data_IF_295082122390
#
_entry.id   IF_295082122390
#
_cell.length_a   1.000
_cell.length_b   1.000
_cell.length_c   1.000
_cell.angle_alpha   90.00
_cell.angle_beta   90.00
_cell.angle_gamma   90.00
#
_symmetry.space_group_name_H-M   'P 1'
#
loop_
_entity.id
_entity.type
_entity.pdbx_description
1 polymer ?
#
# COMPACT_ATOMS: atom_id res chain seq x y z
N UNK A 1 -16.88 -32.03 -26.08
CA UNK A 1 -17.29 -30.74 -25.49
C UNK A 1 -16.14 -30.88 -24.19
N UNK A 2 -15.57 -30.62 -24.16
CA UNK A 2 -14.83 -30.87 -22.42
C UNK A 2 -15.38 -29.18 -21.79
N UNK A 3 -16.46 -29.64 -20.32
CA UNK A 3 -15.89 -28.37 -19.47
C UNK A 3 -14.64 -27.89 -18.83
N UNK A 4 -14.66 -26.77 -18.94
CA UNK A 4 -13.35 -25.82 -18.38
C UNK A 4 -14.15 -26.08 -17.11
N UNK A 5 -12.80 -26.59 -16.34
CA UNK A 5 -13.30 -26.36 -14.49
C UNK A 5 -12.36 -24.95 -14.49
N UNK A 6 -13.32 -24.11 -13.99
CA UNK A 6 -13.22 -22.57 -13.46
C UNK A 6 -12.72 -22.78 -11.88
N UNK A 7 -12.14 -22.46 -11.48
CA UNK A 7 -11.40 -22.71 -10.26
C UNK A 7 -12.47 -21.78 -9.35
N UNK A 8 -13.03 -22.58 -8.62
CA UNK A 8 -13.68 -22.05 -7.63
C UNK A 8 -13.10 -20.75 -6.33
N UNK A 9 -13.70 -19.70 -6.34
CA UNK A 9 -13.51 -18.56 -5.43
C UNK A 9 -12.95 -19.05 -4.07
N UNK A 10 -11.90 -19.08 -3.86
CA UNK A 10 -11.35 -18.88 -2.85
C UNK A 10 -11.58 -18.26 -1.36
N UNK A 11 -12.29 -18.60 -0.66
CA UNK A 11 -13.48 -18.18 0.58
C UNK A 11 -11.46 -17.40 1.46
N UNK A 12 -11.44 -16.17 1.49
CA UNK A 12 -11.07 -15.65 2.13
C UNK A 12 -11.16 -16.35 3.33
N UNK A 13 -10.42 -16.67 4.63
CA UNK A 13 -10.13 -17.19 5.88
C UNK A 13 -9.92 -15.85 6.52
N UNK A 14 -10.68 -15.41 7.87
CA UNK A 14 -10.45 -15.15 8.60
C UNK A 14 -8.95 -14.83 9.18
N UNK A 15 -8.01 -13.99 9.65
CA UNK A 15 -6.55 -13.68 10.02
C UNK A 15 -6.57 -13.37 10.94
N UNK A 16 -6.02 -13.91 12.36
CA UNK A 16 -5.59 -13.28 13.38
C UNK A 16 -4.22 -12.43 13.52
N UNK A 17 -3.69 -11.53 13.81
CA UNK A 17 -3.03 -10.31 13.62
C UNK A 17 -2.86 -9.37 14.64
N UNK A 18 -1.95 -9.23 15.52
CA UNK A 18 -1.98 -7.85 16.48
C UNK A 18 -3.07 -8.13 17.09
N UNK A 19 -4.16 -9.01 17.64
CA UNK A 19 -4.97 -9.11 18.41
C UNK A 19 -6.61 -8.54 17.50
N UNK A 20 -5.88 -8.59 15.97
CA UNK A 20 -7.27 -7.90 15.05
C UNK A 20 -7.48 -9.09 13.96
N UNK A 21 -8.48 -9.64 13.95
CA UNK A 21 -9.28 -10.11 12.79
C UNK A 21 -10.18 -10.07 11.94
N UNK A 22 -8.82 -9.54 10.89
CA UNK A 22 -8.91 -8.97 9.37
C UNK A 22 -10.19 -10.29 9.20
N UNK A 23 -10.63 -9.46 7.72
CA UNK A 23 -11.40 -10.10 6.94
C UNK A 23 -11.66 -11.19 5.48
N UNK A 24 -9.32 -11.01 5.51
CA UNK A 24 -8.66 -11.61 4.42
C UNK A 24 -7.13 -12.29 4.97
N UNK A 25 -6.77 -13.12 5.12
CA UNK A 25 -5.48 -13.63 5.09
C UNK A 25 -4.49 -12.42 4.44
N UNK A 26 -5.18 -11.79 3.14
CA UNK A 26 -4.27 -10.60 2.35
C UNK A 26 -4.02 -9.23 3.33
N UNK A 27 -5.38 -8.85 3.70
CA UNK A 27 -5.19 -7.61 4.48
C UNK A 27 -3.98 -8.03 5.30
N UNK A 28 -4.40 -9.22 6.16
CA UNK A 28 -3.51 -9.75 7.48
C UNK A 28 -2.00 -9.49 7.21
N UNK A 29 -1.78 -9.64 5.84
CA UNK A 29 -0.31 -9.77 5.78
C UNK A 29 -0.25 -8.43 5.49
N UNK A 30 -0.75 -7.45 4.68
CA UNK A 30 -0.48 -6.38 4.55
C UNK A 30 -0.21 -5.52 6.10
N UNK A 31 -1.19 -5.51 6.78
CA UNK A 31 -1.04 -4.99 8.30
C UNK A 31 0.56 -5.50 8.72
N UNK A 32 0.74 -6.86 8.44
CA UNK A 32 1.78 -7.32 9.04
C UNK A 32 3.28 -6.68 7.92
N UNK A 33 2.60 -6.28 6.93
CA UNK A 33 4.02 -5.80 6.17
C UNK A 33 4.12 -4.35 6.43
N UNK A 34 3.07 -3.27 6.91
CA UNK A 34 3.03 -2.06 7.38
C UNK A 34 3.94 -2.07 8.94
N UNK A 35 3.84 -3.11 9.70
CA UNK A 35 5.11 -3.17 10.70
C UNK A 35 6.09 -3.62 10.10
N UNK A 36 6.40 -4.12 9.00
CA UNK A 36 7.82 -4.68 8.65
C UNK A 36 8.63 -3.14 8.11
N UNK A 37 7.85 -2.69 7.51
CA UNK A 37 8.22 -1.08 6.78
C UNK A 37 8.11 -0.19 8.12
N UNK A 38 8.04 -0.89 9.40
CA UNK A 38 7.80 0.66 10.46
C UNK A 38 6.97 1.58 10.06
N UNK A 39 5.72 1.45 10.01
CA UNK A 39 4.66 2.28 9.25
C UNK A 39 3.34 1.98 10.35
N UNK A 40 2.81 3.34 11.38
CA UNK A 40 2.02 3.29 11.85
C UNK A 40 0.54 3.37 11.66
N UNK A 41 -0.18 1.74 11.74
CA UNK A 41 -1.31 1.82 10.80
C UNK A 41 -2.45 1.88 11.62
N UNK A 42 -4.30 2.23 11.09
CA UNK A 42 -5.53 1.63 11.91
C UNK A 42 -5.78 0.65 10.66
N UNK A 43 -6.60 -0.29 11.12
CA UNK A 43 -7.87 -0.97 10.59
C UNK A 43 -8.84 -0.78 10.25
N UNK A 44 -9.50 -0.44 9.38
CA UNK A 44 -11.21 -0.03 9.02
C UNK A 44 -11.34 1.13 9.88
N UNK A 45 -10.74 2.05 9.41
CA UNK A 45 -10.63 3.86 10.39
C UNK A 45 -12.39 4.05 10.08
N UNK A 46 -12.59 5.17 10.86
CA UNK A 46 -13.62 5.81 10.97
C UNK A 46 -13.14 6.67 10.05
N UNK A 47 -14.63 6.98 8.84
CA UNK A 47 -14.71 7.82 7.94
C UNK A 47 -15.91 8.40 7.84
N UNK A 48 -16.06 9.50 7.27
CA UNK A 48 -17.39 10.84 7.61
C UNK A 48 -18.60 10.16 6.41
N UNK A 49 -17.73 8.90 5.25
CA UNK A 49 -18.64 8.85 4.20
C UNK A 49 -19.17 7.02 4.51
N UNK A 50 -19.68 6.95 3.63
CA UNK A 50 -19.83 5.09 3.41
C UNK A 50 -18.94 4.27 3.05
N UNK A 51 -17.57 4.62 2.77
CA UNK A 51 -16.90 4.12 2.36
C UNK A 51 -15.71 4.22 3.43
N UNK A 52 -15.28 3.11 4.26
CA UNK A 52 -14.90 2.79 4.96
C UNK A 52 -13.31 1.95 4.01
N UNK A 53 -12.00 2.52 4.18
CA UNK A 53 -10.78 1.81 3.28
C UNK A 53 -10.38 0.50 4.18
N UNK A 54 -9.80 0.29 4.11
CA UNK A 54 -9.26 -1.39 4.67
C UNK A 54 -7.97 -0.70 5.92
N UNK A 55 -7.05 0.53 5.57
CA UNK A 55 -6.41 0.81 6.07
C UNK A 55 -6.34 2.68 6.35
N UNK A 56 -5.93 3.32 6.98
CA UNK A 56 -4.86 4.38 7.44
C UNK A 56 -3.73 4.20 8.01
N UNK A 57 -2.92 4.89 7.29
CA UNK A 57 -1.35 4.76 7.80
C UNK A 57 -1.16 6.34 7.88
N UNK A 58 -0.32 6.23 9.39
CA UNK A 58 0.05 7.71 10.23
C UNK A 58 1.87 7.92 9.62
N UNK A 59 1.80 8.83 9.05
CA UNK A 59 3.25 9.27 8.74
C UNK A 59 3.38 10.43 9.43
N UNK A 60 4.76 11.02 9.43
CA UNK A 60 4.80 12.21 10.22
C UNK A 60 4.35 13.12 9.88
N UNK A 61 4.47 14.72 11.22
CA UNK A 61 3.72 15.52 10.61
C UNK A 61 2.27 15.85 10.34
N UNK A 62 1.73 14.78 11.09
CA UNK A 62 0.59 14.51 10.70
C UNK A 62 0.00 14.40 9.08
N UNK A 63 1.01 13.77 8.36
CA UNK A 63 0.62 13.20 7.04
C UNK A 63 -0.36 11.70 7.28
N UNK A 64 -1.02 11.70 6.37
CA UNK A 64 -1.65 10.78 6.05
C UNK A 64 -1.97 9.60 4.73
N UNK A 65 -2.15 8.76 4.71
CA UNK A 65 -2.54 8.28 3.72
C UNK A 65 -3.55 6.62 4.03
N UNK A 66 -4.53 6.61 3.21
CA UNK A 66 -5.75 5.20 3.31
C UNK A 66 -5.19 4.05 2.15
N UNK A 67 -5.52 3.36 2.31
CA UNK A 67 -4.93 2.17 1.76
C UNK A 67 -6.20 1.42 1.66
N UNK A 68 -6.52 0.85 0.05
CA UNK A 68 -7.22 -0.35 -0.27
C UNK A 68 -6.03 -1.89 -0.15
N UNK A 69 -6.82 -3.02 0.27
CA UNK A 69 -6.40 -4.19 -0.38
C UNK A 69 -7.13 -5.00 -1.59
N UNK A 70 -6.72 -5.33 -2.63
CA UNK A 70 -7.12 -5.95 -3.29
C UNK A 70 -6.53 -7.07 -4.28
N UNK A 71 -6.84 -8.26 -4.58
CA UNK A 71 -6.45 -9.26 -5.14
C UNK A 71 -5.62 -8.75 -6.43
N UNK A 72 -4.73 -8.68 -6.96
CA UNK A 72 -4.31 -8.37 -8.15
C UNK A 72 -5.32 -8.40 -9.37
N UNK A 73 -5.84 -9.64 -9.78
CA UNK A 73 -7.06 -9.64 -10.44
C UNK A 73 -8.41 -9.01 -10.38
N UNK A 74 -8.65 -9.03 -9.37
CA UNK A 74 -9.50 -8.24 -8.72
C UNK A 74 -9.59 -6.70 -9.12
N UNK A 75 -8.24 -5.97 -8.43
CA UNK A 75 -7.95 -5.05 -8.89
C UNK A 75 -7.84 -4.25 -10.08
N UNK A 76 -7.33 -5.23 -11.04
CA UNK A 76 -6.76 -4.68 -12.81
C UNK A 76 -8.45 -4.57 -13.17
N UNK A 77 -9.43 -6.03 -12.52
CA UNK A 77 -11.05 -5.95 -13.75
C UNK A 77 -11.53 -4.65 -12.88
N UNK A 78 -11.21 -3.75 -11.25
CA UNK A 78 -12.38 -3.32 -11.23
C UNK A 78 -11.73 -1.78 -10.39
N UNK A 79 -10.52 -1.32 -10.96
CA UNK A 79 -9.52 -0.22 -10.73
C UNK A 79 -10.65 1.15 -10.72
N UNK A 80 -11.19 1.17 -11.52
CA UNK A 80 -11.74 2.79 -12.14
C UNK A 80 -13.07 2.87 -10.84
N UNK A 81 -13.64 1.63 -10.89
CA UNK A 81 -14.76 1.59 -9.33
C UNK A 81 -14.13 1.57 -8.06
N UNK A 82 -13.01 1.29 -8.31
CA UNK A 82 -12.69 1.48 -6.44
C UNK A 82 -12.28 2.78 -6.12
N UNK A 83 -11.49 3.21 -7.43
CA UNK A 83 -11.02 4.96 -7.49
C UNK A 83 -11.80 5.33 -6.96
N UNK A 84 -12.65 5.68 -8.22
CA UNK A 84 -13.66 6.59 -7.94
C UNK A 84 -14.72 6.74 -6.32
N UNK A 85 -14.74 5.14 -5.76
CA UNK A 85 -15.69 4.75 -4.84
C UNK A 85 -14.74 5.95 -3.70
N UNK A 86 -13.15 5.73 -3.75
CA UNK A 86 -12.50 6.09 -2.92
C UNK A 86 -12.30 7.73 -3.03
N UNK A 87 -12.06 8.08 -3.87
CA UNK A 87 -12.62 9.40 -4.61
C UNK A 87 -13.33 10.02 -3.85
N UNK A 88 -14.99 10.01 -4.06
CA UNK A 88 -15.86 10.56 -3.62
C UNK A 88 -16.40 10.45 -2.11
N UNK A 89 -15.44 9.69 -1.34
CA UNK A 89 -15.59 9.08 -0.32
C UNK A 89 -14.42 10.48 0.86
N UNK A 90 -13.32 10.32 0.30
CA UNK A 90 -11.75 10.78 1.15
C UNK A 90 -11.74 12.13 0.62
N UNK A 91 -12.28 12.77 -0.10
CA UNK A 91 -11.76 14.22 -1.04
C UNK A 91 -10.63 13.76 -1.55
N UNK A 92 -10.31 15.19 -2.07
CA UNK A 92 -9.05 15.44 -2.63
C UNK A 92 -7.52 15.54 -1.46
N UNK A 93 -7.63 15.94 -0.84
CA UNK A 93 -6.73 16.08 0.43
C UNK A 93 -5.55 14.88 0.80
N UNK A 94 -5.99 14.20 0.73
CA UNK A 94 -5.34 12.86 1.63
C UNK A 94 -5.19 11.42 0.37
N UNK A 95 -3.77 11.55 0.15
CA UNK A 95 -3.41 10.35 -0.72
C UNK A 95 -4.64 9.09 -0.34
N UNK A 96 -4.25 8.10 -1.14
CA UNK A 96 -5.29 6.98 -1.68
C UNK A 96 -4.31 5.98 -2.03
N UNK A 97 -3.69 4.52 -1.67
CA UNK A 97 -2.90 3.47 -2.11
C UNK A 97 -3.75 2.35 -2.08
N UNK A 98 -3.31 1.61 -3.26
CA UNK A 98 -4.10 0.62 -3.38
C UNK A 98 -2.73 -0.14 -3.78
N UNK A 99 -2.96 -1.64 -2.72
CA UNK A 99 -2.09 -2.84 -3.04
C UNK A 99 -2.09 -3.59 -2.81
N UNK A 100 -2.04 -4.64 -3.90
CA UNK A 100 -2.12 -6.35 -4.09
C UNK A 100 -1.08 -7.23 -3.86
N UNK A 101 -1.72 -8.92 -3.93
CA UNK A 101 -0.97 -10.03 -3.54
C UNK A 101 0.26 -9.95 -4.72
N UNK A 102 0.28 -9.12 -5.46
CA UNK A 102 1.44 -8.99 -6.50
C UNK A 102 1.93 -7.87 -6.54
N UNK A 103 3.52 -7.84 -6.46
CA UNK A 103 4.58 -6.68 -6.99
C UNK A 103 4.50 -6.08 -8.40
N UNK A 104 4.47 -5.22 -9.27
CA UNK A 104 5.02 -4.81 -10.29
C UNK A 104 6.02 -4.33 -10.63
N UNK A 105 7.13 -4.87 -11.44
CA UNK A 105 7.99 -4.00 -12.06
C UNK A 105 7.52 -2.46 -12.17
N UNK A 106 8.88 -1.38 -11.30
CA UNK A 106 8.65 0.20 -12.18
C UNK A 106 8.68 0.24 -13.60
N UNK A 107 8.27 1.34 -13.98
CA UNK A 107 8.78 1.43 -15.68
C UNK A 107 9.59 1.66 -16.02
N UNK A 108 10.52 2.77 -14.92
CA UNK A 108 11.65 3.72 -15.32
C UNK A 108 12.65 3.16 -14.53
N UNK A 109 12.52 1.85 -13.87
CA UNK A 109 13.28 1.76 -12.42
C UNK A 109 13.79 0.22 -12.46
N UNK A 110 14.66 -0.53 -11.98
CA UNK A 110 15.06 -2.22 -11.95
C UNK A 110 13.35 -2.55 -10.77
N UNK A 111 13.30 -1.76 -9.63
CA UNK A 111 12.60 -1.88 -8.59
C UNK A 111 11.35 -1.93 -8.85
N UNK A 112 10.48 -2.47 -7.72
CA UNK A 112 9.16 -3.55 -7.63
C UNK A 112 8.23 -2.20 -7.13
N UNK A 113 7.21 -1.98 -7.44
CA UNK A 113 6.25 -1.08 -6.95
C UNK A 113 5.34 -1.69 -6.16
N UNK A 114 5.22 -0.86 -4.79
CA UNK A 114 4.34 -1.80 -3.72
C UNK A 114 3.21 -1.58 -3.99
N UNK A 115 2.33 -0.86 -4.75
CA UNK A 115 0.76 -0.21 -5.67
C UNK A 115 1.00 0.65 -6.17
N UNK A 116 -0.37 0.95 -6.99
CA UNK A 116 -0.71 2.56 -7.03
C UNK A 116 -0.99 3.49 -5.83
N UNK A 117 -0.86 4.61 -6.17
CA UNK A 117 -1.26 5.51 -5.60
C UNK A 117 -2.03 6.68 -6.24
N UNK A 118 -2.87 7.57 -5.71
CA UNK A 118 -3.81 8.01 -6.15
C UNK A 118 -3.67 9.31 -5.19
N UNK A 119 -3.14 10.65 -5.76
CA UNK A 119 -3.05 11.64 -5.31
C UNK A 119 -3.59 13.11 -5.98
N UNK A 120 -4.20 14.27 -5.00
CA UNK A 120 -3.98 15.24 -5.93
C UNK A 120 -3.13 16.21 -6.25
N UNK A 121 -2.34 16.00 -7.34
CA UNK A 121 -1.10 16.88 -7.39
C UNK A 121 -1.82 17.84 -9.04
N UNK A 122 -1.48 19.05 -9.47
CA UNK A 122 -1.46 19.72 -9.55
C UNK A 122 -2.83 20.65 -10.01
N UNK A 123 -3.18 21.36 -10.70
CA UNK A 123 -4.10 22.76 -10.87
C UNK A 123 -5.33 21.91 -10.37
N UNK A 124 -5.79 20.96 -11.30
CA UNK A 124 -6.91 20.81 -11.48
C UNK A 124 -7.84 19.76 -10.65
N UNK A 125 -7.19 19.43 -9.45
CA UNK A 125 -7.83 18.68 -8.38
C UNK A 125 -8.15 17.15 -8.56
N UNK A 126 -7.66 16.66 -8.93
CA UNK A 126 -8.29 15.23 -9.33
C UNK A 126 -7.36 14.49 -9.05
N UNK A 127 -7.60 12.97 -8.07
CA UNK A 127 -6.81 12.04 -8.21
C UNK A 127 -5.73 11.58 -9.58
N UNK A 128 -4.54 12.13 -9.82
CA UNK A 128 -3.29 11.67 -10.49
C UNK A 128 -3.04 9.81 -10.00
N UNK A 129 -3.24 9.22 -11.14
CA UNK A 129 -2.57 8.01 -10.69
C UNK A 129 -0.73 7.57 -11.04
N UNK A 130 -0.08 7.06 -9.80
CA UNK A 130 1.35 6.64 -9.97
C UNK A 130 1.85 5.96 -9.54
N UNK A 131 3.09 4.80 -9.85
CA UNK A 131 3.04 3.64 -9.47
C UNK A 131 4.03 4.49 -7.80
N UNK A 132 3.95 3.21 -6.73
CA UNK A 132 4.40 3.56 -5.65
C UNK A 132 5.47 2.72 -5.38
N UNK A 133 6.75 3.73 -5.62
CA UNK A 133 8.07 3.62 -4.78
C UNK A 133 8.09 3.37 -3.73
N UNK A 134 8.92 2.41 -3.00
CA UNK A 134 9.21 2.43 -1.55
C UNK A 134 11.03 3.09 -1.52
N UNK A 135 11.50 4.22 -0.77
CA UNK A 135 12.80 4.30 -0.67
C UNK A 135 13.18 4.53 0.97
N UNK A 136 13.98 4.85 1.26
CA UNK A 136 14.88 5.26 2.52
C UNK A 136 15.59 6.80 2.66
N UNK A 137 14.48 7.86 2.94
CA UNK A 137 15.19 9.02 3.13
C UNK A 137 15.88 9.53 4.00
N UNK A 138 15.74 8.39 5.28
CA UNK A 138 16.66 8.56 6.34
C UNK A 138 15.95 8.97 7.51
N UNK A 139 15.82 7.58 8.43
CA UNK A 139 15.19 7.61 9.45
C UNK A 139 15.56 8.51 10.89
N UNK A 140 16.70 9.04 10.93
CA UNK A 140 17.18 9.83 11.74
C UNK A 140 16.79 11.10 11.99
N UNK A 141 16.67 11.72 9.90
CA UNK A 141 16.30 13.14 9.66
C UNK A 141 14.87 13.58 9.38
N UNK A 142 13.76 12.15 9.19
CA UNK A 142 12.66 12.50 8.99
C UNK A 142 11.90 11.24 9.23
N UNK A 143 12.47 10.49 10.23
CA UNK A 143 11.90 10.11 11.41
C UNK A 143 11.20 8.39 10.56
N UNK A 144 10.72 8.12 9.71
CA UNK A 144 10.65 6.79 9.26
C UNK A 144 12.08 6.35 8.52
N UNK A 145 12.31 5.00 8.48
CA UNK A 145 13.17 4.32 7.88
C UNK A 145 12.26 4.06 6.37
N UNK A 146 11.21 3.77 5.92
CA UNK A 146 10.86 3.84 4.64
C UNK A 146 9.68 4.60 4.43
N UNK A 147 9.80 5.22 3.18
CA UNK A 147 8.34 6.00 2.39
C UNK A 147 8.13 5.86 1.53
N UNK A 148 7.14 6.17 0.22
CA UNK A 148 7.12 6.16 -0.65
C UNK A 148 6.86 7.19 -1.47
N UNK A 149 7.22 7.36 -2.71
CA UNK A 149 6.49 8.66 -3.74
C UNK A 149 6.16 8.01 -4.97
N UNK A 150 5.66 8.53 -5.71
CA UNK A 150 5.13 8.26 -6.77
C UNK A 150 6.59 8.33 -8.18
N UNK A 151 6.41 7.29 -8.83
CA UNK A 151 7.19 7.45 -10.32
C UNK A 151 7.49 8.23 -10.78
N UNK A 152 6.55 8.87 -11.30
CA UNK A 152 6.44 10.36 -12.41
C UNK A 152 6.15 11.76 -11.54
N UNK A 153 5.98 11.63 -10.50
CA UNK A 153 5.50 12.67 -9.72
C UNK A 153 6.65 13.69 -8.90
N UNK A 154 6.38 14.25 -8.16
CA UNK A 154 7.16 15.20 -7.31
C UNK A 154 8.62 14.50 -6.66
N UNK A 155 8.42 13.38 -6.63
CA UNK A 155 9.68 12.59 -5.48
C UNK A 155 9.31 12.74 -4.40
N UNK A 156 8.72 13.65 -3.71
CA UNK A 156 8.27 13.87 -2.44
C UNK A 156 7.83 12.61 -1.68
N UNK A 157 8.29 12.31 -0.09
CA UNK A 157 7.92 11.21 0.38
C UNK A 157 6.53 11.65 1.15
N UNK A 158 5.59 10.53 0.55
CA UNK A 158 3.91 10.81 1.18
C UNK A 158 3.85 10.85 2.83
N UNK A 159 4.81 10.09 3.24
CA UNK A 159 4.61 9.59 5.02
C UNK A 159 5.32 10.67 5.45
N UNK A 160 6.54 11.05 4.88
CA UNK A 160 7.71 11.91 5.46
C UNK A 160 7.86 13.66 5.18
N UNK A 161 7.20 13.47 4.21
CA UNK A 161 7.78 15.13 3.07
C UNK A 161 9.02 15.02 2.54
N UNK A 162 10.26 13.89 2.84
CA UNK A 162 10.97 13.88 2.54
C UNK A 162 11.69 14.28 0.79
N UNK A 163 11.98 15.27 0.70
CA UNK A 163 12.55 15.99 -0.75
C UNK A 163 13.99 15.86 -0.23
N UNK A 164 14.87 15.53 -1.09
CA UNK A 164 16.34 16.36 -0.97
C UNK A 164 16.76 15.83 -2.18
N UNK A 165 15.75 16.08 -3.28
CA UNK A 165 16.02 16.43 -4.78
C UNK A 165 16.70 15.09 -5.58
N UNK A 166 16.25 14.95 -6.49
CA UNK A 166 16.32 13.38 -7.74
C UNK A 166 17.17 12.61 -7.48
N UNK A 167 18.24 12.68 -7.54
CA UNK A 167 20.01 11.75 -7.36
C UNK A 167 19.73 11.30 -6.04
N UNK A 168 19.50 11.79 -5.01
CA UNK A 168 19.23 10.69 -4.06
C UNK A 168 18.12 9.82 -3.56
N UNK A 169 16.80 10.37 -3.91
CA UNK A 169 16.11 9.45 -4.09
C UNK A 169 16.15 8.04 -4.92
N UNK A 170 16.75 8.54 -6.43
CA UNK A 170 17.23 7.13 -6.84
C UNK A 170 18.12 5.98 -6.09
N UNK A 171 19.36 6.95 -5.56
CA UNK A 171 20.02 6.12 -5.03
C UNK A 171 18.99 5.41 -3.50
N UNK A 172 17.96 5.74 -3.15
CA UNK A 172 18.10 5.30 -1.49
C UNK A 172 16.75 4.11 -2.15
N UNK A 173 16.37 3.56 -2.94
CA UNK A 173 14.96 3.03 -3.70
C UNK A 173 15.06 1.73 -2.92
N UNK A 174 14.59 1.29 -2.73
CA UNK A 174 14.35 -0.35 -1.50
C UNK A 174 14.48 -1.16 -2.68
N UNK A 175 15.63 -2.09 -2.73
CA UNK A 175 15.98 -3.18 -3.88
C UNK A 175 14.72 -4.28 -3.69
N UNK A 176 14.89 -4.51 -5.20
CA UNK A 176 13.21 -5.64 -5.17
C UNK A 176 14.03 -6.95 -4.25
N UNK A 177 14.76 -7.10 -4.26
CA UNK A 177 15.46 -9.08 -3.26
C UNK A 177 14.93 -8.27 -1.40
N UNK A 178 14.72 -7.21 -1.35
CA UNK A 178 14.73 -6.57 -0.14
C UNK A 178 13.15 -6.41 0.27
N UNK A 179 12.43 -6.05 -0.48
CA UNK A 179 11.04 -5.81 -0.79
C UNK A 179 10.48 -7.23 -0.49
N UNK A 180 10.75 -8.46 -1.36
CA UNK A 180 10.47 -9.58 -1.56
C UNK A 180 10.81 -10.67 -0.53
N UNK A 181 12.04 -10.09 0.54
CA UNK A 181 12.35 -10.87 1.83
C UNK A 181 11.41 -10.22 3.09
N UNK A 182 10.78 -8.68 2.81
CA UNK A 182 9.98 -8.15 3.65
C UNK A 182 8.53 -8.94 4.07
N UNK A 183 8.39 -8.82 2.15
CA UNK A 183 6.89 -9.53 1.74
C UNK A 183 6.87 -10.94 2.61
N UNK A 184 7.64 -11.77 2.50
CA UNK A 184 7.99 -12.90 2.79
C UNK A 184 7.45 -12.92 4.81
N UNK A 185 8.56 -12.22 5.18
CA UNK A 185 8.59 -12.21 6.53
C UNK A 185 6.97 -11.66 7.07
N UNK A 186 6.56 -10.78 6.48
CA UNK A 186 5.23 -10.41 6.57
C UNK A 186 4.11 -11.86 6.45
N UNK A 187 4.31 -12.49 5.24
CA UNK A 187 3.91 -13.95 5.72
C UNK A 187 4.07 -14.88 6.32
N UNK A 188 5.35 -14.98 6.56
CA UNK A 188 5.35 -15.62 7.99
C UNK A 188 5.00 -15.28 9.53
N UNK A 189 4.68 -13.75 9.50
CA UNK A 189 4.09 -13.40 10.63
C UNK A 189 2.99 -13.55 11.22
N UNK A 190 2.17 -13.63 9.66
CA UNK A 190 0.24 -13.91 9.75
C UNK A 190 0.13 -15.47 9.93
N UNK A 191 0.92 -16.31 10.15
CA UNK A 191 0.87 -17.98 10.60
C UNK A 191 0.23 -18.48 11.65
N UNK A 192 -1.11 -19.73 11.53
CA UNK A 192 -1.30 -19.77 12.45
C UNK A 192 -0.47 -20.54 12.96
N UNK A 193 0.22 -20.14 14.83
CA UNK A 193 1.08 -21.03 15.30
C UNK A 193 0.28 -21.95 16.42
N UNK A 194 0.41 -23.09 16.31
CA UNK A 194 -0.24 -23.93 17.73
C UNK A 194 0.47 -23.49 19.18
N UNK A 195 -0.84 -23.63 20.01
CA UNK A 195 -0.03 -23.54 21.57
C UNK A 195 0.53 -24.28 21.61
N UNK A 196 1.74 -23.80 22.45
CA UNK A 196 3.20 -24.77 23.28
C UNK A 196 2.59 -25.39 23.57
#
# INVERSE_FOLDING_TARGET
MTESNVPGRRSSKPTLYQGINFRSRLEARWAAMFDVLGWTWEYEPETPGAYIPDFLIHGVHGRQMYVEVKSFVDFVQNREAIVAKAEGALGFDVPFLVVTDQFERAIGFEELVLGEIYNAEGEDSKFERDNALIFQPGKQAHGLEFDLAGEFGSWRGLLTGAYDGNGLFEVSLLPKSDLMRMWSRAGNAIQWKPDR
#
